data_IF_654819490192
#
_entry.id   IF_654819490192
#
_cell.length_a   1.000
_cell.length_b   1.000
_cell.length_c   1.000
_cell.angle_alpha   90.00
_cell.angle_beta   90.00
_cell.angle_gamma   90.00
#
_symmetry.space_group_name_H-M   'P 1'
#
loop_
_entity.id
_entity.type
_entity.pdbx_description
1 polymer ?
#
# COMPACT_ATOMS: atom_id res chain seq x y z
N UNK A 1 0.51 -30.31 -8.65
CA UNK A 1 -0.57 -29.51 -9.28
C UNK A 1 -0.78 -28.11 -8.89
N UNK A 2 0.45 -27.23 -9.30
CA UNK A 2 -0.38 -26.11 -8.99
C UNK A 2 -0.07 -25.48 -10.55
N UNK A 3 -1.26 -25.59 -11.54
CA UNK A 3 -1.60 -24.80 -12.73
C UNK A 3 -2.27 -23.43 -12.01
N UNK A 4 -1.88 -22.26 -12.11
CA UNK A 4 -2.64 -21.03 -11.85
C UNK A 4 -3.68 -20.86 -12.56
N UNK A 5 -5.13 -21.47 -11.95
CA UNK A 5 -6.32 -21.26 -12.93
C UNK A 5 -6.31 -19.70 -13.51
N UNK A 6 -7.06 -20.12 -14.10
CA UNK A 6 -7.85 -18.36 -15.03
C UNK A 6 -8.50 -17.87 -13.72
N UNK A 7 -9.99 -18.56 -13.22
CA UNK A 7 -10.32 -17.92 -12.67
C UNK A 7 -9.34 -17.60 -10.83
N UNK A 8 -8.20 -17.99 -10.65
CA UNK A 8 -7.84 -17.29 -9.84
C UNK A 8 -6.78 -16.11 -10.35
N UNK A 9 -6.58 -16.35 -11.34
CA UNK A 9 -5.62 -14.94 -11.94
C UNK A 9 -6.84 -13.87 -12.14
N UNK A 10 -7.93 -14.19 -12.42
CA UNK A 10 -9.26 -13.29 -12.80
C UNK A 10 -8.91 -12.43 -11.62
N UNK A 11 -9.27 -13.40 -10.38
CA UNK A 11 -10.19 -12.67 -9.00
C UNK A 11 -8.80 -12.43 -8.41
N UNK A 12 -7.55 -12.57 -8.51
CA UNK A 12 -6.76 -11.86 -7.81
C UNK A 12 -6.27 -10.53 -8.52
N UNK A 13 -6.37 -10.46 -9.76
CA UNK A 13 -6.50 -9.00 -10.70
C UNK A 13 -7.84 -8.04 -10.19
N UNK A 14 -8.82 -8.63 -9.73
CA UNK A 14 -9.81 -7.44 -10.06
C UNK A 14 -9.71 -7.40 -8.60
N UNK A 15 -9.20 -8.25 -7.43
CA UNK A 15 -9.12 -7.69 -6.09
C UNK A 15 -8.25 -6.66 -6.09
N UNK A 16 -7.03 -6.71 -6.42
CA UNK A 16 -5.82 -5.50 -6.15
C UNK A 16 -6.16 -4.74 -6.81
N UNK A 17 -7.00 -4.37 -8.28
CA UNK A 17 -7.43 -3.54 -8.61
C UNK A 17 -8.27 -2.28 -7.92
N UNK A 18 -9.46 -3.30 -6.95
CA UNK A 18 -10.37 -2.44 -6.30
C UNK A 18 -9.66 -2.25 -5.13
N UNK A 19 -9.14 -3.25 -4.29
CA UNK A 19 -8.00 -2.66 -3.20
C UNK A 19 -7.07 -1.71 -3.51
N UNK A 20 -6.44 -1.26 -4.58
CA UNK A 20 -5.25 -0.15 -5.01
C UNK A 20 -6.11 0.91 -4.90
N UNK A 21 -7.45 0.62 -6.02
CA UNK A 21 -8.36 1.94 -5.86
C UNK A 21 -8.75 2.65 -4.61
N UNK A 22 -9.29 1.89 -3.55
CA UNK A 22 -9.63 2.23 -2.27
C UNK A 22 -8.52 2.63 -1.60
N UNK A 23 -7.31 1.30 -1.60
CA UNK A 23 -6.25 2.60 -1.04
C UNK A 23 -5.54 4.06 -1.41
N UNK A 24 -5.97 3.86 -2.26
CA UNK A 24 -4.92 5.70 -3.24
C UNK A 24 -6.22 6.63 -3.21
N UNK A 25 -7.49 5.89 -2.85
CA UNK A 25 -8.30 7.37 -2.40
C UNK A 25 -8.05 7.68 -0.76
N UNK A 26 -8.22 6.56 -0.41
CA UNK A 26 -8.43 6.86 1.27
C UNK A 26 -6.72 7.55 1.33
N UNK A 27 -6.09 7.11 0.72
CA UNK A 27 -4.23 8.34 1.16
C UNK A 27 -4.90 9.78 0.75
N UNK A 28 -5.65 9.96 -0.29
CA UNK A 28 -5.65 11.43 -0.69
C UNK A 28 -6.81 11.95 -0.11
N UNK A 29 -7.57 11.48 0.74
CA UNK A 29 -8.64 11.87 1.51
C UNK A 29 -8.29 11.98 3.14
N UNK A 30 -7.16 10.69 3.34
CA UNK A 30 -6.56 11.52 4.65
C UNK A 30 -5.70 12.63 4.45
N UNK A 31 -4.76 12.74 3.87
CA UNK A 31 -4.04 14.07 2.97
C UNK A 31 -4.67 15.24 3.08
N UNK A 32 -5.93 15.09 2.18
CA UNK A 32 -6.51 16.44 2.39
C UNK A 32 -7.21 16.53 3.67
N UNK A 33 -7.54 15.91 4.16
CA UNK A 33 -8.16 15.91 5.56
C UNK A 33 -7.13 16.74 6.79
N UNK A 34 -5.77 16.61 6.56
CA UNK A 34 -5.05 17.50 7.59
C UNK A 34 -4.27 17.89 7.14
N UNK A 35 -5.12 19.11 6.44
CA UNK A 35 -4.03 20.24 5.81
C UNK A 35 -2.79 20.21 5.40
N UNK A 36 -2.15 18.57 4.90
CA UNK A 36 -0.91 18.35 5.06
C UNK A 36 -1.16 18.92 3.04
N UNK A 37 -0.11 19.72 3.26
CA UNK A 37 0.38 19.99 1.84
C UNK A 37 0.07 18.63 1.03
N UNK A 38 0.13 18.63 -0.22
CA UNK A 38 0.04 17.35 -1.27
C UNK A 38 1.19 16.88 -1.37
N UNK A 39 1.97 16.02 -1.19
CA UNK A 39 3.42 15.33 -1.12
C UNK A 39 3.13 15.31 -2.74
N UNK A 40 4.85 15.26 -3.32
CA UNK A 40 5.47 14.85 -4.35
C UNK A 40 5.05 13.12 -4.30
N UNK A 41 4.97 12.87 -3.29
CA UNK A 41 4.67 11.00 -2.88
C UNK A 41 3.22 10.92 -3.34
N UNK A 42 2.53 11.93 -3.18
CA UNK A 42 0.66 11.86 -3.17
C UNK A 42 0.34 11.63 -4.51
N UNK A 43 1.26 12.67 -5.72
CA UNK A 43 1.32 13.29 -6.72
C UNK A 43 2.00 11.67 -7.73
N UNK A 44 3.52 10.99 -7.37
CA UNK A 44 3.69 10.20 -7.71
C UNK A 44 3.24 8.94 -7.92
N UNK A 45 1.91 8.51 -6.55
CA UNK A 45 0.89 7.25 -6.44
C UNK A 45 -0.28 7.19 -7.40
N UNK A 46 -0.42 8.41 -8.40
CA UNK A 46 -1.54 8.31 -9.17
C UNK A 46 -1.08 7.64 -10.53
N UNK A 47 0.11 7.99 -11.11
CA UNK A 47 0.78 6.87 -12.19
C UNK A 47 1.33 5.71 -11.72
N UNK A 48 1.65 5.41 -10.86
CA UNK A 48 1.67 4.09 -10.08
C UNK A 48 0.72 3.29 -9.90
N UNK A 49 -1.00 3.85 -9.81
CA UNK A 49 -1.72 3.38 -9.79
C UNK A 49 -2.08 2.70 -11.19
N UNK A 50 -2.53 3.90 -11.98
CA UNK A 50 -2.73 3.56 -13.37
C UNK A 50 -1.94 2.54 -14.13
N UNK A 51 -0.88 2.45 -13.91
CA UNK A 51 0.38 1.35 -14.40
C UNK A 51 0.14 -0.27 -13.82
N UNK A 52 -0.44 0.09 -12.64
CA UNK A 52 -1.10 -1.55 -11.76
C UNK A 52 -2.03 -1.60 -12.51
N UNK A 53 -2.93 -0.77 -12.83
CA UNK A 53 -4.11 -1.16 -13.14
C UNK A 53 -4.47 -1.43 -14.67
N UNK A 54 -3.37 -1.17 -15.15
CA UNK A 54 -3.10 -1.63 -16.79
C UNK A 54 -2.91 -2.79 -17.07
N UNK A 55 -1.37 -3.12 -15.68
CA UNK A 55 -0.81 -4.82 -16.00
C UNK A 55 -2.19 -5.71 -15.47
N UNK A 56 -2.78 -5.14 -14.01
CA UNK A 56 -3.76 -6.01 -14.15
C UNK A 56 -5.18 -6.52 -15.08
N UNK A 57 -5.04 -5.88 -16.13
CA UNK A 57 -6.06 -5.68 -16.93
C UNK A 57 -5.58 -6.93 -18.19
N UNK A 58 -4.19 -6.01 -18.57
CA UNK A 58 -3.12 -6.57 -19.61
C UNK A 58 -3.03 -8.47 -19.23
N UNK A 59 -3.00 -8.73 -17.93
CA UNK A 59 -2.88 -10.20 -17.35
C UNK A 59 -4.56 -11.03 -17.77
N UNK A 60 -5.10 -9.90 -17.45
CA UNK A 60 -6.41 -10.66 -17.52
C UNK A 60 -6.89 -11.13 -18.97
N UNK A 61 -6.86 -10.00 -20.12
CA UNK A 61 -6.76 -9.95 -21.59
C UNK A 61 -5.79 -11.20 -21.77
N UNK A 62 -4.65 -11.21 -20.97
CA UNK A 62 -3.57 -12.12 -21.82
C UNK A 62 -3.70 -14.05 -21.18
N UNK A 63 -4.65 -13.82 -20.34
CA UNK A 63 -5.05 -14.98 -19.48
C UNK A 63 -5.89 -15.79 -20.82
N UNK A 64 -6.77 -14.85 -21.65
CA UNK A 64 -7.56 -15.18 -22.69
C UNK A 64 -7.29 -15.24 -23.92
N UNK A 65 -5.93 -15.03 -24.54
CA UNK A 65 -5.13 -14.54 -25.77
C UNK A 65 -3.79 -15.05 -25.82
N UNK A 66 -3.36 -15.68 -24.58
CA UNK A 66 -2.02 -16.06 -25.04
C UNK A 66 -1.18 -15.44 -25.65
N UNK A 67 -0.63 -13.84 -25.30
CA UNK A 67 -0.13 -13.62 -26.48
C UNK A 67 0.96 -11.86 -25.48
N UNK A 68 0.46 -11.89 -24.30
CA UNK A 68 0.40 -10.33 -23.88
C UNK A 68 2.03 -10.79 -22.75
N UNK A 69 3.06 -11.11 -23.18
CA UNK A 69 3.53 -11.23 -22.15
C UNK A 69 4.67 -10.41 -21.95
N UNK A 70 4.94 -9.74 -22.62
CA UNK A 70 5.70 -8.79 -23.40
C UNK A 70 5.46 -7.49 -23.05
N UNK A 71 3.64 -7.03 -22.99
CA UNK A 71 3.48 -5.98 -22.64
C UNK A 71 3.11 -5.83 -20.95
N UNK A 72 3.52 -6.57 -20.43
CA UNK A 72 3.32 -6.82 -18.79
C UNK A 72 4.65 -6.41 -18.39
N UNK A 73 5.95 -6.84 -19.05
CA UNK A 73 6.94 -6.60 -18.01
C UNK A 73 7.76 -5.26 -18.86
N UNK A 74 7.10 -4.78 -20.18
CA UNK A 74 7.46 -3.22 -19.73
C UNK A 74 6.64 -2.21 -19.26
N UNK A 75 5.73 -2.46 -18.69
CA UNK A 75 4.63 -1.48 -17.60
C UNK A 75 4.88 -2.08 -16.39
N UNK A 76 5.63 -3.03 -15.70
CA UNK A 76 5.68 -3.59 -14.46
C UNK A 76 7.25 -2.50 -14.13
N UNK A 77 8.42 -2.65 -14.86
CA UNK A 77 9.87 -1.55 -14.70
C UNK A 77 9.23 -0.07 -14.33
N UNK A 78 8.32 0.87 -15.05
CA UNK A 78 7.79 1.89 -14.54
C UNK A 78 7.19 1.77 -13.54
N UNK A 79 6.26 1.03 -13.37
CA UNK A 79 5.07 0.79 -12.25
C UNK A 79 5.91 0.60 -10.66
N UNK A 80 6.61 -0.33 -10.89
CA UNK A 80 7.76 -0.36 -9.63
C UNK A 80 8.55 0.57 -9.34
N UNK A 81 8.64 0.88 -10.05
CA UNK A 81 10.11 2.42 -9.93
C UNK A 81 9.18 3.29 -9.17
N UNK A 82 7.74 3.93 -9.89
CA UNK A 82 7.07 5.18 -9.52
C UNK A 82 6.30 4.47 -7.95
N UNK A 83 6.68 2.72 -7.29
CA UNK A 83 6.13 2.30 -6.22
C UNK A 83 6.98 3.03 -5.43
N UNK A 84 8.45 2.52 -5.55
CA UNK A 84 9.91 2.46 -4.92
C UNK A 84 10.12 4.33 -4.51
N UNK A 85 9.44 5.08 -5.32
CA UNK A 85 9.56 6.22 -5.29
C UNK A 85 8.54 7.54 -4.73
N UNK A 86 7.24 6.59 -4.63
CA UNK A 86 6.10 7.24 -3.47
C UNK A 86 6.91 6.69 -2.04
N UNK A 87 7.49 5.54 -1.98
CA UNK A 87 7.66 5.14 -0.25
C UNK A 87 8.76 5.93 -0.11
N UNK A 88 9.87 6.58 -0.98
CA UNK A 88 11.18 6.84 -0.45
C UNK A 88 10.81 8.41 -0.43
N UNK A 89 10.38 9.00 -1.12
CA UNK A 89 9.80 10.35 -1.11
C UNK A 89 8.87 10.72 0.53
N UNK A 90 7.78 9.64 0.55
CA UNK A 90 7.46 9.34 1.87
C UNK A 90 8.20 9.29 3.19
N UNK A 91 9.80 8.50 3.26
CA UNK A 91 9.85 8.11 3.77
C UNK A 91 10.86 9.70 4.68
N UNK A 92 11.33 10.28 3.25
CA UNK A 92 11.88 11.84 3.30
C UNK A 92 11.07 12.99 3.69
N UNK A 93 9.69 13.02 3.80
CA UNK A 93 8.87 13.86 4.50
C UNK A 93 9.03 13.51 5.93
N UNK A 94 8.55 12.28 5.88
CA UNK A 94 8.56 11.65 7.98
C UNK A 94 9.61 11.98 8.84
N UNK A 95 11.26 11.40 8.19
CA UNK A 95 12.26 11.21 8.72
C UNK A 95 13.17 12.07 8.53
N UNK A 96 13.22 13.09 9.69
CA UNK A 96 14.57 14.10 9.11
C UNK A 96 15.83 13.61 9.77
N UNK A 97 17.01 13.50 9.09
CA UNK A 97 18.55 13.13 9.75
C UNK A 97 19.21 13.01 8.46
N UNK A 98 20.52 13.69 8.84
CA UNK A 98 21.24 13.91 7.63
C UNK A 98 21.76 12.74 7.03
N UNK A 99 22.28 11.48 7.46
CA UNK A 99 22.48 10.19 7.48
C UNK A 99 21.10 9.28 6.71
N UNK A 100 20.14 10.31 7.00
CA UNK A 100 19.02 9.30 6.52
C UNK A 100 18.72 10.30 5.17
N UNK A 101 18.71 11.15 4.85
CA UNK A 101 18.91 12.16 3.62
C UNK A 101 19.59 11.62 2.93
N UNK A 102 21.06 11.39 2.97
CA UNK A 102 21.95 10.82 2.30
C UNK A 102 21.20 9.64 1.72
N UNK A 103 21.40 8.82 2.86
CA UNK A 103 20.86 7.63 2.35
C UNK A 103 19.55 7.27 1.46
N UNK A 104 18.78 8.37 1.40
CA UNK A 104 17.38 7.91 0.63
C UNK A 104 17.51 8.77 -0.63
N UNK A 105 18.69 9.83 -0.89
CA UNK A 105 18.81 10.29 -2.13
C UNK A 105 20.18 8.75 -3.26
N UNK A 106 20.80 8.24 -2.22
CA UNK A 106 21.36 7.09 -2.98
C UNK A 106 20.41 6.02 -3.33
N UNK A 107 19.18 5.75 -2.65
CA UNK A 107 18.10 4.84 -2.69
C UNK A 107 17.50 5.40 -4.18
N UNK A 108 16.89 6.52 -3.74
CA UNK A 108 16.24 7.65 -5.04
C UNK A 108 17.13 7.14 -6.82
N UNK A 109 18.37 7.52 -6.56
CA UNK A 109 19.02 7.14 -7.84
C UNK A 109 19.60 6.25 -8.31
N UNK A 110 19.16 4.99 -7.28
CA UNK A 110 20.01 3.81 -7.36
C UNK A 110 18.22 2.86 -7.85
N UNK A 111 17.05 3.50 -7.75
CA UNK A 111 15.59 2.98 -7.92
C UNK A 111 15.38 3.59 -9.31
N UNK A 112 15.75 4.79 -9.60
CA UNK A 112 15.72 5.43 -10.92
C UNK A 112 16.59 4.76 -11.94
N UNK A 113 17.73 4.40 -11.06
CA UNK A 113 19.07 3.61 -12.53
C UNK A 113 18.65 2.27 -12.44
N UNK A 114 18.12 1.86 -11.74
CA UNK A 114 17.61 0.62 -12.25
C UNK A 114 15.94 0.48 -13.47
N UNK A 115 15.28 1.41 -12.84
CA UNK A 115 14.11 1.74 -13.72
C UNK A 115 14.18 1.89 -15.34
N UNK A 116 15.55 2.75 -14.94
CA UNK A 116 15.97 3.49 -16.27
C UNK A 116 16.47 2.58 -17.32
N UNK A 117 17.58 1.74 -16.55
CA UNK A 117 18.46 0.33 -17.29
C UNK A 117 17.34 -0.16 -18.18
N UNK A 118 16.77 -0.67 -17.04
CA UNK A 118 15.86 -1.99 -17.26
C UNK A 118 14.78 -1.46 -18.29
N UNK A 119 14.01 -0.32 -18.07
CA UNK A 119 13.34 0.30 -19.40
C UNK A 119 13.99 0.13 -20.34
N UNK A 120 14.76 0.67 -20.93
CA UNK A 120 15.65 0.48 -22.11
C UNK A 120 16.14 -0.41 -22.73
N UNK A 121 17.12 -1.28 -21.88
CA UNK A 121 17.38 -2.35 -21.87
C UNK A 121 15.98 -3.55 -23.07
N UNK A 122 14.82 -3.25 -21.83
CA UNK A 122 14.09 -4.13 -22.49
C UNK A 122 13.65 -3.42 -24.04
N UNK A 123 13.42 -2.47 -24.08
CA UNK A 123 12.85 -1.64 -25.45
C UNK A 123 14.31 -2.48 -26.43
N UNK A 124 15.43 -2.26 -26.16
CA UNK A 124 16.57 -2.60 -26.63
C UNK A 124 16.99 -4.10 -27.36
N UNK A 125 16.09 -5.12 -26.74
CA UNK A 125 16.81 -6.43 -26.37
C UNK A 125 16.48 -7.41 -28.30
N UNK A 126 15.59 -6.52 -28.49
CA UNK A 126 15.49 -7.08 -30.03
C UNK A 126 15.86 -5.90 -31.50
N UNK A 127 16.66 -5.19 -31.03
CA UNK A 127 17.18 -4.13 -32.08
C UNK A 127 16.23 -3.71 -33.03
N UNK A 128 16.63 -4.09 -34.32
CA UNK A 128 16.00 -3.34 -35.18
C UNK A 128 14.35 -3.86 -35.15
N UNK A 129 13.99 -5.27 -34.84
CA UNK A 129 13.07 -6.47 -35.22
C UNK A 129 12.22 -5.97 -33.91
N UNK A 130 11.45 -4.65 -33.71
CA UNK A 130 10.23 -4.99 -32.67
C UNK A 130 8.96 -5.92 -32.86
N UNK A 131 8.71 -6.09 -34.10
CA UNK A 131 8.28 -6.91 -34.65
C UNK A 131 8.16 -8.23 -34.24
N UNK A 132 9.65 -8.87 -33.78
CA UNK A 132 9.98 -9.93 -33.48
C UNK A 132 9.63 -10.32 -31.83
N UNK A 133 9.38 -9.11 -30.85
CA UNK A 133 9.10 -8.85 -29.60
C UNK A 133 7.25 -9.37 -29.09
N UNK A 134 6.60 -9.10 -30.53
CA UNK A 134 5.08 -9.46 -30.52
C UNK A 134 4.77 -10.51 -31.21
N UNK A 135 5.66 -11.49 -31.53
CA UNK A 135 5.60 -13.04 -32.12
C UNK A 135 6.29 -13.74 -31.71
N UNK A 136 5.84 -14.87 -31.89
CA UNK A 136 6.17 -16.25 -31.06
C UNK A 136 7.17 -16.46 -30.39
N UNK A 137 7.16 -17.06 -29.21
CA UNK A 137 7.90 -17.45 -28.05
C UNK A 137 9.47 -17.70 -28.83
N UNK A 138 9.19 -18.88 -30.19
CA UNK A 138 10.16 -19.17 -31.04
C UNK A 138 10.93 -18.45 -31.75
N UNK A 139 10.46 -17.68 -31.84
CA UNK A 139 10.91 -16.27 -32.86
C UNK A 139 11.79 -15.37 -31.61
N UNK A 140 11.21 -15.07 -30.60
CA UNK A 140 11.86 -14.24 -29.16
C UNK A 140 13.24 -15.06 -29.32
N UNK A 141 13.78 -16.47 -29.05
CA UNK A 141 14.56 -16.81 -28.75
C UNK A 141 15.69 -16.63 -30.09
N UNK A 142 15.37 -16.67 -31.25
CA UNK A 142 16.13 -16.46 -32.19
C UNK A 142 17.13 -15.11 -32.40
N UNK A 143 15.96 -14.24 -32.09
CA UNK A 143 16.24 -13.05 -32.79
C UNK A 143 16.59 -11.60 -31.63
N UNK A 144 16.24 -12.05 -30.61
CA UNK A 144 16.42 -11.78 -29.41
C UNK A 144 17.74 -11.78 -28.53
N UNK A 145 18.56 -10.58 -27.75
CA UNK A 145 19.32 -10.72 -26.76
C UNK A 145 18.72 -11.76 -25.80
N UNK A 146 19.36 -12.77 -25.10
CA UNK A 146 19.24 -13.46 -23.73
C UNK A 146 18.29 -12.61 -23.18
N UNK A 147 16.71 -12.86 -23.39
CA UNK A 147 15.65 -12.55 -22.67
C UNK A 147 15.83 -12.82 -21.27
N UNK A 148 15.95 -14.07 -21.02
CA UNK A 148 16.27 -14.59 -19.24
C UNK A 148 17.09 -14.38 -19.14
N UNK A 149 18.15 -14.52 -19.12
CA UNK A 149 19.49 -13.62 -18.60
C UNK A 149 19.10 -12.43 -18.21
N UNK A 150 18.04 -11.30 -18.67
CA UNK A 150 17.79 -9.60 -18.43
C UNK A 150 16.68 -10.06 -17.70
N UNK A 151 15.43 -10.61 -17.48
CA UNK A 151 14.91 -10.98 -16.71
C UNK A 151 15.04 -11.34 -15.09
N UNK A 152 16.14 -12.20 -15.04
CA UNK A 152 16.93 -12.30 -13.81
C UNK A 152 17.81 -11.46 -13.45
N UNK A 153 18.57 -11.16 -14.29
CA UNK A 153 19.33 -9.65 -13.68
C UNK A 153 18.37 -8.53 -12.98
N UNK A 154 17.28 -8.41 -13.97
CA UNK A 154 16.33 -7.53 -13.73
C UNK A 154 15.27 -7.79 -11.92
N UNK A 155 15.43 -8.50 -11.88
CA UNK A 155 14.76 -9.26 -10.67
C UNK A 155 15.51 -9.48 -9.93
N UNK A 156 16.86 -9.40 -9.56
CA UNK A 156 18.07 -9.00 -8.40
C UNK A 156 18.57 -8.30 -7.90
N UNK A 157 18.43 -7.20 -9.34
CA UNK A 157 18.32 -5.79 -8.68
C UNK A 157 17.61 -4.99 -8.31
N UNK A 158 16.24 -5.55 -8.80
CA UNK A 158 14.61 -4.85 -7.77
C UNK A 158 14.87 -5.79 -6.59
N UNK A 159 15.01 -6.64 -5.81
CA UNK A 159 15.09 -7.33 -4.74
C UNK A 159 16.18 -6.78 -4.00
N UNK A 160 17.10 -6.39 -4.22
CA UNK A 160 18.00 -5.67 -3.79
C UNK A 160 17.74 -4.45 -3.57
N UNK A 161 17.30 -3.59 -4.28
CA UNK A 161 16.67 -2.19 -3.75
C UNK A 161 15.51 -2.07 -3.15
N UNK A 162 14.64 -3.03 -3.46
CA UNK A 162 13.60 -3.00 -2.17
C UNK A 162 14.12 -3.89 -0.89
N UNK A 163 14.98 -4.09 -0.44
CA UNK A 163 15.76 -4.70 0.55
C UNK A 163 16.62 -3.15 1.08
N UNK A 164 17.15 -2.82 0.79
CA UNK A 164 17.75 -1.48 0.61
C UNK A 164 16.46 -0.26 1.31
N UNK A 165 15.31 -0.27 0.79
CA UNK A 165 14.35 0.54 1.38
C UNK A 165 13.60 0.40 2.44
N UNK A 166 13.44 -1.29 2.30
CA UNK A 166 12.81 -1.84 3.70
C UNK A 166 14.16 -1.53 5.13
N UNK A 167 14.84 -1.90 4.81
CA UNK A 167 16.16 -2.11 5.63
C UNK A 167 15.89 -0.13 6.55
N UNK A 168 16.04 0.63 5.65
CA UNK A 168 16.28 2.09 5.67
C UNK A 168 15.18 2.76 7.05
N UNK A 169 14.05 2.42 7.32
CA UNK A 169 13.56 2.45 8.33
C UNK A 169 13.95 2.24 9.67
N UNK A 170 14.37 0.31 9.48
CA UNK A 170 14.69 -0.08 10.78
C UNK A 170 15.27 0.22 12.40
N UNK A 171 16.92 1.14 11.57
CA UNK A 171 17.32 1.01 12.90
C UNK A 171 16.45 2.66 13.68
N UNK A 172 15.76 3.76 12.68
CA UNK A 172 15.16 4.54 13.35
C UNK A 172 13.87 4.27 13.93
N UNK A 173 13.12 3.08 13.51
CA UNK A 173 12.29 2.67 14.48
C UNK A 173 12.61 2.33 15.73
N UNK A 174 13.82 1.37 15.97
CA UNK A 174 14.17 0.99 17.13
C UNK A 174 14.70 2.16 18.10
N UNK A 175 15.07 3.42 17.68
CA UNK A 175 15.73 4.15 18.72
C UNK A 175 14.58 4.85 19.14
N UNK A 176 13.39 4.91 18.71
CA UNK A 176 12.21 5.94 18.99
C UNK A 176 11.43 5.08 20.14
N UNK A 177 11.21 5.48 21.13
CA UNK A 177 10.06 5.23 22.36
C UNK A 177 8.89 5.27 21.81
N UNK A 178 8.06 4.54 20.68
CA UNK A 178 6.65 4.77 20.50
C UNK A 178 5.45 4.10 21.36
N UNK A 179 4.76 4.87 21.31
CA UNK A 179 3.50 3.84 22.28
C UNK A 179 3.39 2.55 20.94
N UNK A 180 2.43 1.48 21.83
CA UNK A 180 2.34 -0.19 21.19
C UNK A 180 1.62 0.16 19.85
N UNK A 181 0.61 0.79 20.11
CA UNK A 181 -0.44 1.32 18.83
C UNK A 181 0.15 1.93 17.84
N UNK A 182 0.97 2.76 17.78
CA UNK A 182 2.37 3.13 16.54
C UNK A 182 3.30 2.15 16.10
N UNK A 183 3.79 1.19 17.42
CA UNK A 183 4.64 0.24 16.48
C UNK A 183 4.32 -0.86 15.89
N UNK A 184 2.81 -1.19 16.30
CA UNK A 184 1.99 -2.41 15.54
C UNK A 184 1.71 -1.57 14.23
N UNK A 185 1.53 -0.28 13.95
CA UNK A 185 0.95 -0.01 12.26
C UNK A 185 2.05 0.25 11.82
N UNK A 186 3.39 0.58 11.89
CA UNK A 186 5.05 0.42 11.54
C UNK A 186 5.02 -1.11 11.51
N UNK A 187 5.19 -1.81 12.59
CA UNK A 187 5.26 -3.30 12.08
C UNK A 187 4.43 -3.82 10.87
N UNK A 188 2.74 -3.32 10.60
CA UNK A 188 2.13 -3.80 9.37
C UNK A 188 2.43 -3.43 8.57
N UNK A 189 3.05 -2.38 8.28
CA UNK A 189 3.55 -1.79 6.86
C UNK A 189 4.70 -2.48 6.63
N UNK A 190 5.84 -2.60 7.49
CA UNK A 190 6.85 -3.22 7.58
C UNK A 190 6.31 -4.76 6.68
N UNK A 191 5.56 -5.55 7.38
CA UNK A 191 5.50 -7.03 7.41
C UNK A 191 4.85 -6.87 5.64
N UNK A 192 4.16 -5.86 5.02
CA UNK A 192 3.52 -5.64 4.18
C UNK A 192 4.62 -5.57 2.74
N UNK A 193 5.70 -4.57 3.43
CA UNK A 193 6.63 -4.99 2.40
C UNK A 193 7.47 -5.83 2.69
N UNK A 194 7.67 -6.82 3.53
CA UNK A 194 8.45 -8.09 3.62
C UNK A 194 7.61 -8.92 2.77
N UNK A 195 6.09 -9.22 2.62
CA UNK A 195 5.31 -9.80 1.40
C UNK A 195 5.52 -9.61 0.06
N UNK A 196 5.59 -7.91 -0.17
CA UNK A 196 5.78 -7.63 -1.45
C UNK A 196 7.54 -8.60 -1.83
N UNK A 197 8.39 -7.96 -1.49
CA UNK A 197 9.75 -8.66 -1.65
C UNK A 197 9.59 -10.37 -1.63
N UNK A 198 9.09 -11.02 -0.56
CA UNK A 198 8.75 -12.46 -0.76
C UNK A 198 8.16 -12.78 -1.76
N UNK A 199 7.01 -12.49 -2.67
CA UNK A 199 6.63 -12.46 -3.98
C UNK A 199 7.74 -12.29 -4.97
N UNK A 200 8.34 -11.11 -4.94
CA UNK A 200 10.04 -11.04 -5.92
C UNK A 200 10.81 -12.15 -6.12
N UNK A 201 11.12 -12.34 -4.54
CA UNK A 201 12.06 -13.67 -4.45
C UNK A 201 11.91 -14.57 -4.49
N UNK A 202 10.37 -14.90 -4.37
CA UNK A 202 9.78 -16.17 -5.10
C UNK A 202 9.85 -16.13 -6.47
N UNK A 203 9.38 -15.27 -7.61
CA UNK A 203 9.45 -14.69 -9.06
C UNK A 203 11.49 -15.06 -9.36
N UNK A 204 12.10 -14.42 -8.87
CA UNK A 204 13.36 -14.87 -9.23
C UNK A 204 13.74 -15.82 -8.89
N UNK A 205 13.86 -16.51 -8.22
CA UNK A 205 13.86 -18.36 -8.02
C UNK A 205 13.16 -18.94 -8.82
N UNK A 206 12.05 -18.40 -9.30
CA UNK A 206 11.15 -19.28 -10.78
C UNK A 206 12.12 -19.04 -11.74
N UNK A 207 12.80 -17.51 -12.06
CA UNK A 207 13.39 -17.72 -13.23
C UNK A 207 14.98 -18.01 -12.87
N UNK A 208 15.43 -18.26 -12.04
CA UNK A 208 16.92 -19.28 -11.89
C UNK A 208 16.09 -20.73 -12.60
N UNK A 209 15.09 -21.21 -11.29
CA UNK A 209 14.68 -22.58 -11.47
C UNK A 209 14.47 -23.25 -12.78
N UNK A 210 13.83 -22.16 -13.73
CA UNK A 210 13.23 -22.80 -15.27
C UNK A 210 14.61 -22.41 -16.22
N UNK A 211 15.47 -21.55 -15.80
CA UNK A 211 16.50 -20.74 -16.64
C UNK A 211 18.02 -20.66 -16.60
N UNK A 212 17.73 -20.23 -15.57
CA UNK A 212 19.41 -20.34 -14.52
C UNK A 212 20.87 -21.24 -14.84
N UNK A 213 20.28 -22.42 -14.99
CA UNK A 213 21.43 -23.47 -15.72
C UNK A 213 20.97 -24.48 -16.11
N UNK A 214 21.56 -25.67 -16.61
CA UNK A 214 21.03 -27.01 -16.92
C UNK A 214 21.20 -28.09 -15.55
N UNK A 215 22.15 -27.46 -14.38
CA UNK A 215 22.56 -27.93 -13.28
C UNK A 215 21.43 -27.71 -11.57
N UNK A 216 20.39 -26.65 -12.17
CA UNK A 216 19.01 -26.17 -11.14
C UNK A 216 17.92 -26.32 -12.34
N UNK A 217 17.96 -27.10 -13.68
CA UNK A 217 16.72 -27.27 -14.01
C UNK A 217 16.27 -28.12 -13.24
N UNK A 218 15.15 -28.07 -13.03
CA UNK A 218 14.52 -29.15 -12.20
C UNK A 218 13.31 -29.78 -13.29
N UNK A 219 12.80 -31.02 -13.46
CA UNK A 219 12.14 -31.33 -14.56
C UNK A 219 10.44 -30.89 -13.85
N UNK A 220 10.53 -30.33 -12.93
CA UNK A 220 8.99 -29.34 -13.05
C UNK A 220 9.22 -28.61 -11.92
N UNK A 221 8.41 -27.59 -12.30
CA UNK A 221 8.88 -25.87 -11.49
C UNK A 221 7.44 -25.81 -11.15
N UNK A 222 6.77 -25.68 -10.29
CA UNK A 222 5.76 -25.14 -9.38
C UNK A 222 4.84 -26.27 -9.41
N UNK A 223 5.04 -27.64 -10.19
CA UNK A 223 4.41 -28.79 -10.31
C UNK A 223 3.63 -28.95 -12.23
N UNK A 224 4.38 -27.91 -12.32
CA UNK A 224 4.48 -27.59 -14.12
C UNK A 224 5.66 -28.63 -14.53
N UNK A 225 5.34 -29.34 -15.85
CA UNK A 225 6.99 -30.04 -16.23
C UNK A 225 7.42 -28.35 -16.72
N UNK A 226 8.95 -28.46 -17.19
CA UNK A 226 9.42 -27.50 -17.13
C UNK A 226 9.96 -27.44 -19.04
N UNK A 227 9.34 -28.45 -19.55
CA UNK A 227 8.84 -28.21 -21.14
C UNK A 227 7.60 -27.74 -21.45
N UNK A 228 6.45 -27.26 -20.58
CA UNK A 228 5.07 -26.44 -20.81
C UNK A 228 5.46 -24.91 -20.53
N UNK A 229 6.30 -24.52 -21.84
CA UNK A 229 7.11 -22.61 -21.65
C UNK A 229 5.46 -22.47 -21.53
N UNK A 230 4.52 -22.40 -21.72
CA UNK A 230 3.18 -21.48 -21.41
C UNK A 230 2.32 -21.78 -19.75
N UNK A 231 2.76 -22.79 -19.06
CA UNK A 231 2.45 -22.63 -17.88
C UNK A 231 3.46 -22.41 -16.97
N UNK A 232 4.62 -21.99 -17.64
CA UNK A 232 5.76 -21.73 -16.72
C UNK A 232 5.90 -20.01 -16.72
N UNK A 233 5.22 -19.69 -17.65
CA UNK A 233 5.45 -18.24 -17.84
C UNK A 233 3.99 -17.29 -16.76
N UNK A 234 2.83 -18.19 -16.82
CA UNK A 234 2.47 -17.92 -16.18
C UNK A 234 2.20 -17.65 -14.46
N UNK A 235 3.12 -18.60 -14.72
CA UNK A 235 3.06 -18.50 -12.77
C UNK A 235 4.41 -17.19 -12.49
N UNK A 236 4.86 -17.28 -13.71
CA UNK A 236 5.98 -15.86 -13.58
C UNK A 236 5.40 -14.72 -13.14
N UNK A 237 4.59 -14.46 -14.12
CA UNK A 237 3.26 -13.38 -14.19
C UNK A 237 2.53 -13.11 -13.05
N UNK A 238 1.88 -14.10 -12.44
CA UNK A 238 1.17 -14.49 -11.37
C UNK A 238 1.91 -13.64 -9.88
N UNK A 239 3.32 -14.08 -9.99
CA UNK A 239 3.78 -13.56 -9.16
C UNK A 239 4.50 -12.05 -8.89
N UNK A 240 4.38 -11.63 -10.21
CA UNK A 240 4.74 -10.00 -10.36
C UNK A 240 3.38 -9.47 -10.42
N UNK A 241 2.32 -9.53 -10.26
CA UNK A 241 1.09 -9.03 -10.11
C UNK A 241 0.67 -8.73 -8.43
N UNK A 242 1.09 -10.03 -7.80
CA UNK A 242 1.15 -10.18 -6.34
C UNK A 242 1.92 -9.56 -5.82
N UNK A 243 3.66 -9.15 -6.14
CA UNK A 243 5.06 -8.08 -5.71
C UNK A 243 4.03 -6.72 -6.11
N UNK A 244 3.49 -6.10 -7.50
CA UNK A 244 2.87 -4.65 -7.80
C UNK A 244 1.44 -4.64 -6.52
N UNK A 245 0.82 -5.60 -6.58
CA UNK A 245 -0.44 -5.31 -5.93
C UNK A 245 -0.59 -5.21 -4.08
N UNK A 246 0.55 -5.85 -3.73
CA UNK A 246 0.74 -6.01 -2.28
C UNK A 246 1.82 -4.95 -2.04
N UNK A 247 2.74 -4.57 -2.75
CA UNK A 247 3.36 -3.03 -2.70
C UNK A 247 2.90 -2.17 -2.63
N UNK A 248 1.66 -1.58 -3.87
CA UNK A 248 0.86 -0.84 -3.74
C UNK A 248 0.22 -0.32 -3.07
N UNK A 249 -0.58 -1.62 -2.18
CA UNK A 249 -1.54 -1.20 -1.07
C UNK A 249 -0.03 -1.05 0.12
N UNK A 250 0.81 -1.64 0.46
CA UNK A 250 1.63 -1.28 1.65
C UNK A 250 2.05 0.18 1.50
N UNK A 251 2.17 0.75 -0.17
CA UNK A 251 2.70 2.05 0.02
C UNK A 251 1.88 3.14 0.57
N UNK A 252 0.20 2.80 0.23
CA UNK A 252 -0.73 3.56 0.64
C UNK A 252 -1.08 3.41 2.12
N UNK A 253 -0.66 2.40 2.89
CA UNK A 253 -0.96 1.76 3.99
C UNK A 253 -0.21 2.70 5.22
N UNK A 254 0.96 3.02 4.24
CA UNK A 254 2.49 4.36 5.11
C UNK A 254 1.80 5.14 5.35
N UNK A 255 0.94 5.62 4.67
CA UNK A 255 0.61 7.15 4.77
C UNK A 255 -0.70 7.21 5.57
N UNK A 256 -1.36 6.37 5.59
CA UNK A 256 -2.47 6.07 6.55
C UNK A 256 -2.19 5.76 8.15
N UNK A 257 -1.15 5.65 8.34
CA UNK A 257 -0.27 5.03 9.66
C UNK A 257 -0.97 6.44 10.83
N UNK A 258 -1.00 7.09 11.10
CA UNK A 258 -1.80 8.44 11.68
C UNK A 258 -2.96 8.18 11.90
N UNK A 259 -3.75 7.36 11.07
CA UNK A 259 -5.03 7.37 11.08
C UNK A 259 -5.66 6.25 11.87
N UNK A 260 -4.79 5.09 12.13
CA UNK A 260 -4.94 3.98 12.89
C UNK A 260 -5.03 4.69 14.58
N UNK A 261 -4.72 5.73 14.43
CA UNK A 261 -4.78 6.69 15.88
C UNK A 261 -6.26 6.67 16.50
N UNK A 262 -7.38 6.63 15.25
CA UNK A 262 -8.58 6.81 16.00
C UNK A 262 -9.46 6.20 15.47
N UNK A 263 -8.87 4.60 14.80
CA UNK A 263 -9.98 3.17 15.34
C UNK A 263 -9.28 2.58 16.61
N UNK A 264 -10.66 2.90 16.94
CA UNK A 264 -10.36 1.62 18.33
C UNK A 264 -10.43 0.17 17.66
N UNK A 265 -9.40 -0.49 18.35
CA UNK A 265 -9.34 -1.77 17.49
C UNK A 265 -10.78 -2.48 18.64
N UNK A 266 -11.35 -2.24 19.68
CA UNK A 266 -11.93 -2.68 20.02
C UNK A 266 -13.48 -2.62 18.51
N UNK A 267 -13.90 -1.45 17.95
CA UNK A 267 -14.43 -1.43 16.41
C UNK A 267 -14.67 -2.63 15.79
N UNK A 268 -12.77 -2.50 15.59
CA UNK A 268 -13.06 -4.15 14.67
C UNK A 268 -13.04 -5.01 15.40
N UNK A 269 -12.67 -5.69 17.03
CA UNK A 269 -12.66 -6.92 17.22
C UNK A 269 -14.61 -6.68 17.57
N UNK A 270 -15.20 -6.04 17.73
CA UNK A 270 -16.86 -5.86 17.45
C UNK A 270 -17.46 -5.99 16.52
N UNK A 271 -16.98 -5.93 15.36
CA UNK A 271 -17.02 -6.30 13.84
C UNK A 271 -16.87 -7.27 13.52
N UNK A 272 -15.66 -8.27 13.98
CA UNK A 272 -15.45 -9.52 13.69
C UNK A 272 -16.30 -10.42 14.76
N UNK A 273 -16.55 -9.70 15.91
CA UNK A 273 -17.13 -10.40 16.69
C UNK A 273 -18.81 -10.25 15.90
N UNK A 274 -19.51 -9.48 15.79
CA UNK A 274 -21.02 -9.33 15.16
C UNK A 274 -20.80 -10.20 13.57
N UNK A 275 -19.50 -9.95 13.16
CA UNK A 275 -19.62 -11.34 11.94
C UNK A 275 -19.95 -12.96 12.05
N UNK A 276 -19.13 -13.07 13.41
CA UNK A 276 -18.67 -14.62 13.81
C UNK A 276 -20.03 -14.41 15.24
N UNK A 277 -21.26 -14.03 15.23
CA UNK A 277 -22.17 -13.72 16.04
C UNK A 277 -23.25 -14.57 14.67
N UNK A 278 -23.34 -13.76 13.96
CA UNK A 278 -24.47 -13.96 12.67
C UNK A 278 -24.26 -15.59 12.42
N UNK A 279 -23.35 -16.15 12.75
CA UNK A 279 -23.47 -17.79 12.46
C UNK A 279 -23.92 -18.15 13.84
N UNK A 280 -24.49 -17.56 14.35
CA UNK A 280 -25.14 -18.36 15.80
C UNK A 280 -26.32 -17.66 16.36
N UNK A 281 -27.16 -17.69 14.88
CA UNK A 281 -28.78 -17.34 15.48
C UNK A 281 -29.43 -18.66 14.49
N UNK A 282 -29.02 -20.10 15.75
CA UNK A 282 -29.97 -20.93 15.72
C UNK A 282 -30.77 -21.12 16.97
N UNK A 283 -32.15 -21.25 17.38
CA UNK A 283 -32.26 -21.65 18.78
C UNK A 283 -32.43 -21.66 19.43
N UNK A 284 -33.54 -20.48 20.58
CA UNK A 284 -33.13 -20.53 22.04
C UNK A 284 -34.24 -19.52 22.95
N UNK A 285 -35.89 -19.61 22.66
CA UNK A 285 -36.59 -19.98 23.51
C UNK A 285 -36.95 -18.43 23.86
N UNK A 286 -38.57 -18.31 23.88
CA UNK A 286 -39.11 -17.08 24.78
C UNK A 286 -39.60 -17.54 25.98
N UNK A 287 -39.03 -16.85 26.99
CA UNK A 287 -40.20 -16.80 28.22
C UNK A 287 -40.41 -15.60 28.96
N UNK A 288 -41.57 -14.87 28.77
CA UNK A 288 -42.53 -14.04 29.86
C UNK A 288 -42.48 -14.29 31.12
N UNK A 289 -42.25 -12.91 31.67
CA UNK A 289 -42.87 -12.85 32.93
C UNK A 289 -42.16 -12.01 34.17
N UNK A 290 -42.37 -10.91 34.44
CA UNK A 290 -43.91 -10.31 35.00
C UNK A 290 -43.33 -8.57 35.39
N UNK A 291 -44.59 -7.73 35.10
CA UNK A 291 -44.73 -6.49 35.61
C UNK A 291 -44.77 -6.59 37.03
N UNK A 292 -44.17 -5.96 37.66
CA UNK A 292 -44.44 -5.24 38.90
C UNK A 292 -44.59 -4.05 38.90
N UNK A 293 -45.43 -2.69 39.32
CA UNK A 293 -45.49 -1.39 39.35
C UNK A 293 -45.12 -0.92 40.97
N UNK A 294 -44.30 0.16 41.21
CA UNK A 294 -44.81 1.05 41.93
C UNK A 294 -44.76 2.63 41.79
N UNK A 295 -45.87 2.76 41.41
CA UNK A 295 -46.57 4.18 41.22
C UNK A 295 -46.61 4.68 42.56
N UNK A 296 -46.65 5.86 43.13
CA UNK A 296 -47.02 7.07 43.98
C UNK A 296 -45.48 7.30 44.55
N UNK A 297 -45.80 9.17 44.68
CA UNK A 297 -46.83 10.08 44.59
C UNK A 297 -45.87 11.42 43.66
N UNK A 298 -46.86 12.23 43.28
CA UNK A 298 -46.80 13.67 43.19
C UNK A 298 -47.48 14.20 44.04
N UNK A 299 -47.00 15.62 44.04
CA UNK A 299 -47.55 16.97 44.68
C UNK A 299 -47.36 17.86 43.82
N UNK A 300 -48.20 18.48 43.51
CA UNK A 300 -48.49 19.97 42.44
C UNK A 300 -48.24 21.06 44.01
N UNK A 301 -47.59 22.80 42.81
CA UNK A 301 -47.87 23.42 43.28
C UNK A 301 -47.78 24.06 44.64
N UNK A 302 -47.04 24.95 44.66
CA UNK A 302 -48.04 27.10 44.58
C UNK A 302 -46.37 27.89 44.54
N UNK A 303 -46.90 28.91 43.90
CA UNK A 303 -45.49 30.28 44.32
C UNK A 303 -45.86 31.22 45.60
N UNK A 304 -45.22 32.06 45.30
CA UNK A 304 -45.35 33.56 45.82
C UNK A 304 -44.08 33.50 46.85
N UNK A 305 -43.25 34.79 46.03
CA UNK A 305 -42.56 35.90 46.81
C UNK A 305 -41.30 36.03 47.09
N UNK A 306 -40.36 36.90 46.92
CA UNK A 306 -38.93 37.43 47.77
C UNK A 306 -39.24 37.81 48.93
N UNK A 307 -38.10 38.41 49.97
CA UNK A 307 -36.89 39.27 49.54
C UNK A 307 -35.75 38.43 49.93
N UNK A 308 -34.19 39.43 48.83
CA UNK A 308 -33.24 39.96 49.16
C UNK A 308 -32.91 39.98 50.25
N UNK A 309 -31.64 40.26 50.85
CA UNK A 309 -30.69 41.16 51.73
C UNK A 309 -29.19 41.46 51.38
N UNK A 310 -28.80 42.83 51.65
CA UNK A 310 -27.88 43.72 51.26
C UNK A 310 -26.86 43.49 50.92
N UNK A 311 -25.94 44.25 50.06
CA UNK A 311 -24.23 43.79 50.18
C UNK A 311 -23.59 45.30 50.73
N UNK A 312 -22.52 45.56 51.23
CA UNK A 312 -22.04 46.91 51.25
C UNK A 312 -20.65 47.18 50.19
N UNK A 313 -20.35 48.34 50.18
CA UNK A 313 -19.83 48.73 49.25
C UNK A 313 -18.45 49.25 49.18
N UNK A 314 -17.76 49.93 48.26
CA UNK A 314 -16.75 50.50 48.37
C UNK A 314 -15.02 50.01 48.46
N UNK A 315 -13.90 49.87 47.17
CA UNK A 315 -13.25 51.45 46.99
C UNK A 315 -12.36 51.46 45.97
N UNK A 316 -12.25 52.11 45.12
CA UNK A 316 -11.41 52.31 44.05
C UNK A 316 -9.59 53.08 44.66
N UNK A 317 -8.99 52.51 43.86
CA UNK A 317 -7.70 53.85 44.12
C UNK A 317 -6.73 53.68 43.45
N UNK A 318 -6.88 54.88 42.48
CA UNK A 318 -5.50 55.19 41.65
C UNK A 318 -5.51 54.46 40.27
N UNK A 319 -5.40 55.02 38.97
CA UNK A 319 -5.44 56.28 38.69
C UNK A 319 -4.27 56.22 37.75
N UNK A 320 -4.15 56.53 36.27
CA UNK A 320 -3.24 57.11 34.92
C UNK A 320 -4.12 56.91 34.04
N UNK A 321 -4.99 57.92 33.64
CA UNK A 321 -4.77 57.71 31.82
C UNK A 321 -3.85 57.73 31.30
N UNK A 322 -3.75 57.22 30.21
CA UNK A 322 -3.35 58.01 29.02
C UNK A 322 -3.84 57.05 27.51
N UNK A 323 -4.57 58.43 26.70
CA UNK A 323 -4.45 58.26 24.94
C UNK A 323 -4.70 57.08 24.62
N UNK A 324 -5.72 57.52 23.39
CA UNK A 324 -6.01 56.67 22.03
C UNK A 324 -5.34 56.94 21.12
N UNK A 325 -5.35 56.37 19.97
CA UNK A 325 -5.36 56.17 18.70
C UNK A 325 -5.21 55.16 17.94
N UNK A 326 -5.30 54.69 16.52
CA UNK A 326 -6.37 53.38 16.12
C UNK A 326 -5.55 52.60 15.13
N UNK A 327 -6.55 51.60 14.61
CA UNK A 327 -5.72 50.87 13.06
C UNK A 327 -6.09 51.25 12.09
N UNK A 328 -4.99 51.93 11.55
CA UNK A 328 -5.20 51.77 9.77
C UNK A 328 -4.07 51.65 9.39
N UNK A 329 -4.33 50.36 8.73
CA UNK A 329 -2.65 50.38 7.38
C UNK A 329 -3.12 49.12 7.21
N UNK A 330 -3.12 48.40 6.09
CA UNK A 330 -2.55 47.00 4.94
C UNK A 330 -2.04 48.06 4.05
N UNK A 331 -1.45 48.31 3.62
CA UNK A 331 -0.30 48.71 2.38
C UNK A 331 0.11 47.21 1.54
#
# INVERSE_FOLDING_TARGET
MTYVSESSVLAIGILFIVLGTIAVVARFWVSTKRDAALGIDDWLCLPALTLVVAECIIMIIGSATHTLEFAFDIIQVPALTLIKLTILFFYRRIFLGRAFNIASWILIGAALAWGLTFFIVQFAACGTSLAAQWSSLASLKENCVNTFDILITLSAFDVAVDLGILIMPIPLVLELQMPLRRKLAVLGILLLGTLAIACGVTRMVFFIEVLGHPLLATSTVAGVASDDDIGVVSVLLFWGMMEMGVAMIAVCLATLRPFFRSWSLESIVRSFRSATSLGSMGSGHSSSRTSKETVARSESETAITGPQPPGPEYKDLNGIDVEAYPMSEMG
#
